data_IF_498886397448
#
_entry.id   IF_498886397448
#
_cell.length_a   1.000
_cell.length_b   1.000
_cell.length_c   1.000
_cell.angle_alpha   90.00
_cell.angle_beta   90.00
_cell.angle_gamma   90.00
#
_symmetry.space_group_name_H-M   'P 1'
#
loop_
_entity.id
_entity.type
_entity.pdbx_description
1 polymer ?
#
# COMPACT_ATOMS: atom_id res chain seq x y z
N UNK A 1 29.27 49.66 -10.70
CA UNK A 1 29.20 49.87 -12.38
C UNK A 1 28.86 48.49 -12.62
N UNK A 2 27.70 47.58 -12.03
CA UNK A 2 27.30 46.43 -12.09
C UNK A 2 26.19 46.10 -12.76
N UNK A 3 25.11 46.84 -12.77
CA UNK A 3 23.83 47.05 -13.53
C UNK A 3 23.69 47.39 -15.28
N UNK A 4 24.52 47.22 -15.24
CA UNK A 4 24.76 47.87 -17.20
C UNK A 4 24.51 46.82 -18.21
N UNK A 5 23.94 45.81 -17.89
CA UNK A 5 22.56 45.48 -18.35
C UNK A 5 21.95 44.57 -17.43
N UNK A 6 20.67 44.17 -17.78
CA UNK A 6 19.81 44.76 -18.08
C UNK A 6 18.47 44.37 -17.24
N UNK A 7 18.01 45.54 -17.39
CA UNK A 7 16.49 45.29 -16.10
C UNK A 7 15.75 44.87 -17.25
N UNK A 8 15.39 44.72 -18.49
CA UNK A 8 14.68 44.26 -19.33
C UNK A 8 15.04 42.71 -19.24
N UNK A 9 15.54 42.19 -19.67
CA UNK A 9 16.89 40.97 -18.66
C UNK A 9 16.19 40.22 -17.69
N UNK A 10 16.09 41.14 -16.45
CA UNK A 10 15.73 40.78 -15.26
C UNK A 10 14.49 40.15 -14.90
N UNK A 11 13.62 41.10 -15.49
CA UNK A 11 12.14 41.34 -15.75
C UNK A 11 11.61 39.60 -16.68
N UNK A 12 12.34 39.50 -17.62
CA UNK A 12 12.22 38.14 -18.59
C UNK A 12 12.39 37.17 -18.08
N UNK A 13 13.57 36.87 -17.27
CA UNK A 13 14.40 35.74 -16.46
C UNK A 13 13.79 35.65 -15.35
N UNK A 14 13.06 36.37 -14.35
CA UNK A 14 12.53 36.34 -13.33
C UNK A 14 10.89 35.76 -13.60
N UNK A 15 10.34 36.73 -14.54
CA UNK A 15 8.69 36.00 -15.13
C UNK A 15 9.01 35.08 -15.66
N UNK A 16 9.82 34.49 -16.33
CA UNK A 16 10.09 33.00 -16.86
C UNK A 16 10.45 31.77 -16.17
N UNK A 17 11.37 32.24 -14.83
CA UNK A 17 11.65 31.53 -13.86
C UNK A 17 10.05 31.43 -12.98
N UNK A 18 9.32 32.23 -12.42
CA UNK A 18 8.20 32.17 -11.92
C UNK A 18 6.93 31.32 -12.54
N UNK A 19 7.00 32.06 -13.81
CA UNK A 19 5.99 30.71 -14.19
C UNK A 19 6.45 29.42 -14.58
N UNK A 20 7.62 29.01 -14.96
CA UNK A 20 8.25 27.54 -14.92
C UNK A 20 8.08 26.83 -14.05
N UNK A 21 8.20 27.21 -12.67
CA UNK A 21 7.92 26.65 -11.31
C UNK A 21 6.78 26.49 -10.96
N UNK A 22 6.07 27.73 -11.21
CA UNK A 22 4.49 27.46 -11.09
C UNK A 22 3.69 26.40 -11.83
N UNK A 23 4.05 26.25 -13.12
CA UNK A 23 3.63 24.88 -14.31
C UNK A 23 4.66 23.79 -13.69
N UNK A 24 5.57 23.73 -13.18
CA UNK A 24 6.51 22.38 -12.88
C UNK A 24 5.48 21.70 -11.41
N UNK A 25 5.17 22.52 -10.49
CA UNK A 25 4.69 22.64 -9.16
C UNK A 25 2.80 22.09 -9.46
N UNK A 26 2.20 22.52 -10.26
CA UNK A 26 1.33 21.93 -10.51
C UNK A 26 1.02 20.78 -11.79
N UNK A 27 2.10 20.25 -12.02
CA UNK A 27 2.33 18.68 -12.73
C UNK A 27 1.46 17.77 -11.81
N UNK A 28 0.73 16.58 -12.52
CA UNK A 28 0.29 15.37 -11.68
C UNK A 28 1.16 14.35 -12.55
N UNK A 29 1.61 14.58 -13.44
CA UNK A 29 2.61 13.02 -14.26
C UNK A 29 3.37 13.98 -15.23
N UNK A 30 4.37 13.50 -16.43
CA UNK A 30 5.20 13.72 -16.74
C UNK A 30 4.83 14.14 -17.97
N UNK A 31 3.66 14.16 -18.57
CA UNK A 31 3.10 14.70 -19.83
C UNK A 31 2.52 15.99 -19.29
N UNK A 32 1.84 16.20 -18.23
CA UNK A 32 1.68 17.59 -17.54
C UNK A 32 2.82 18.65 -17.47
N UNK A 33 3.96 18.51 -17.56
CA UNK A 33 5.23 18.87 -17.93
C UNK A 33 5.49 19.11 -19.35
N UNK A 34 5.46 18.45 -20.09
CA UNK A 34 5.37 18.57 -21.63
C UNK A 34 4.20 19.51 -22.45
N UNK A 35 3.40 19.09 -21.68
CA UNK A 35 2.19 20.26 -21.84
C UNK A 35 2.19 21.63 -21.54
N UNK A 36 2.83 21.81 -20.43
CA UNK A 36 3.40 23.05 -19.61
C UNK A 36 4.23 23.77 -20.42
N UNK A 37 5.08 22.67 -21.23
CA UNK A 37 5.86 23.80 -22.02
C UNK A 37 6.05 24.69 -23.35
N UNK A 38 4.06 24.57 -23.44
CA UNK A 38 3.53 25.39 -24.22
C UNK A 38 3.10 26.46 -24.23
N UNK A 39 2.91 26.96 -22.92
CA UNK A 39 2.51 27.79 -22.34
C UNK A 39 3.39 29.09 -21.59
N UNK A 40 4.47 27.65 -21.41
CA UNK A 40 5.65 28.34 -20.90
C UNK A 40 6.41 29.36 -22.19
N UNK A 41 6.29 28.52 -23.51
CA UNK A 41 7.02 28.99 -24.08
C UNK A 41 6.30 30.18 -24.73
N UNK A 42 5.13 30.34 -24.58
CA UNK A 42 3.95 31.85 -24.76
C UNK A 42 4.43 32.75 -24.36
N UNK A 43 4.66 32.42 -22.62
CA UNK A 43 4.63 33.49 -21.56
C UNK A 43 6.35 33.58 -22.08
N UNK A 44 7.27 33.07 -22.56
CA UNK A 44 8.49 33.29 -22.61
C UNK A 44 8.53 34.05 -24.14
N UNK A 45 7.89 34.33 -25.00
CA UNK A 45 7.89 34.95 -26.14
C UNK A 45 7.05 36.42 -25.89
N UNK A 46 6.37 36.83 -25.24
CA UNK A 46 5.34 37.75 -24.84
C UNK A 46 6.26 38.30 -23.67
N UNK A 47 7.28 37.98 -23.00
CA UNK A 47 8.17 38.78 -21.69
C UNK A 47 9.30 38.78 -22.72
N UNK A 48 9.75 37.88 -23.61
CA UNK A 48 11.33 38.48 -24.59
C UNK A 48 10.31 39.23 -25.43
N UNK A 49 9.91 39.40 -25.97
CA UNK A 49 9.41 40.64 -26.96
C UNK A 49 9.02 42.10 -26.06
N UNK A 50 8.45 42.16 -24.66
CA UNK A 50 8.77 43.04 -23.53
C UNK A 50 10.15 43.63 -23.79
N UNK A 51 11.06 42.52 -23.38
CA UNK A 51 12.65 42.73 -22.96
C UNK A 51 12.73 43.31 -24.30
N UNK A 52 12.64 43.07 -25.17
CA UNK A 52 13.30 43.41 -26.82
C UNK A 52 12.73 44.95 -27.30
N UNK A 53 11.64 45.47 -26.54
CA UNK A 53 11.00 46.47 -26.61
C UNK A 53 12.11 47.63 -26.04
N UNK A 54 11.77 47.08 -24.52
CA UNK A 54 12.86 47.62 -23.91
C UNK A 54 14.30 48.10 -24.05
N UNK A 55 14.89 47.03 -24.55
CA UNK A 55 16.48 46.67 -25.15
C UNK A 55 16.42 47.45 -26.43
N UNK A 56 15.48 48.10 -27.06
CA UNK A 56 15.17 48.55 -28.40
C UNK A 56 15.66 47.26 -29.74
N UNK A 57 15.97 46.22 -29.45
CA UNK A 57 16.13 44.81 -30.42
C UNK A 57 15.51 45.42 -32.15
N UNK A 58 16.47 45.37 -32.79
CA UNK A 58 15.90 45.71 -34.28
C UNK A 58 14.97 44.50 -34.81
N UNK A 59 13.87 44.86 -35.71
CA UNK A 59 13.13 43.65 -36.31
C UNK A 59 13.65 42.76 -36.87
N UNK A 60 15.14 42.96 -37.50
CA UNK A 60 15.80 41.92 -38.22
C UNK A 60 16.32 40.82 -37.12
N UNK A 61 16.54 41.00 -35.80
CA UNK A 61 16.37 40.47 -34.66
C UNK A 61 15.76 39.58 -34.08
N UNK A 62 14.30 39.67 -34.06
CA UNK A 62 13.25 39.21 -33.64
C UNK A 62 13.45 37.50 -34.19
N UNK A 63 13.06 36.79 -35.38
CA UNK A 63 13.63 35.69 -35.65
C UNK A 63 14.22 35.21 -35.04
N UNK A 64 15.45 35.55 -34.82
CA UNK A 64 16.90 34.96 -33.76
C UNK A 64 16.56 34.72 -32.40
N UNK A 65 15.77 36.09 -31.78
CA UNK A 65 14.98 35.73 -30.75
C UNK A 65 13.86 34.47 -30.62
N UNK A 66 13.21 34.60 -31.09
CA UNK A 66 12.33 33.19 -31.09
C UNK A 66 12.57 32.36 -31.43
N UNK A 67 13.74 32.15 -32.43
CA UNK A 67 14.32 31.15 -32.16
C UNK A 67 15.42 30.56 -31.22
N UNK A 68 15.59 31.44 -30.40
CA UNK A 68 16.83 31.25 -29.03
C UNK A 68 15.70 31.21 -28.41
N UNK A 69 14.56 31.26 -27.88
CA UNK A 69 13.22 31.35 -26.99
C UNK A 69 13.17 29.96 -26.94
N UNK A 70 12.54 29.57 -28.39
CA UNK A 70 12.32 27.88 -28.52
C UNK A 70 13.33 26.72 -28.16
N UNK A 71 14.56 27.27 -28.58
CA UNK A 71 15.87 26.35 -28.40
C UNK A 71 15.99 26.02 -26.76
N UNK A 72 15.58 27.48 -25.99
CA UNK A 72 15.72 27.44 -24.82
C UNK A 72 14.22 26.49 -23.60
N UNK A 73 13.68 26.43 -24.25
CA UNK A 73 12.16 26.03 -24.05
C UNK A 73 12.53 24.33 -24.17
N UNK A 74 13.11 24.04 -25.34
CA UNK A 74 13.09 22.26 -25.52
C UNK A 74 14.65 22.36 -24.86
N UNK A 75 15.58 22.87 -24.74
CA UNK A 75 16.61 22.77 -24.38
C UNK A 75 16.35 22.25 -22.36
N UNK A 76 15.46 23.76 -21.98
CA UNK A 76 14.66 23.24 -20.56
C UNK A 76 14.55 22.08 -20.46
N UNK A 77 13.51 22.02 -21.03
CA UNK A 77 12.59 20.55 -20.66
C UNK A 77 13.43 18.98 -21.17
N UNK A 78 14.56 18.83 -21.98
CA UNK A 78 15.27 17.94 -21.99
C UNK A 78 16.50 17.77 -20.66
N UNK A 79 16.86 18.92 -20.20
CA UNK A 79 17.92 19.08 -18.60
C UNK A 79 16.61 19.01 -18.03
N UNK A 80 15.77 19.16 -18.15
CA UNK A 80 14.71 18.75 -16.58
C UNK A 80 14.83 17.28 -16.61
N UNK A 81 14.55 16.24 -17.45
CA UNK A 81 14.18 14.99 -17.15
C UNK A 81 15.45 14.15 -17.42
N UNK A 82 16.60 15.03 -17.87
CA UNK A 82 17.88 14.33 -17.67
C UNK A 82 18.45 14.36 -16.85
N UNK A 83 18.29 15.60 -15.96
CA UNK A 83 19.41 15.95 -14.59
C UNK A 83 18.29 15.17 -13.33
N UNK A 84 16.51 15.71 -13.50
CA UNK A 84 16.27 15.19 -12.12
C UNK A 84 16.16 13.87 -11.80
N UNK A 85 16.34 12.65 -12.30
CA UNK A 85 16.60 11.46 -11.83
C UNK A 85 17.68 11.51 -11.03
N UNK A 86 18.81 12.31 -11.64
CA UNK A 86 20.50 12.42 -11.00
C UNK A 86 20.53 13.19 -10.08
N UNK A 87 19.70 14.04 -9.90
CA UNK A 87 19.90 14.87 -8.53
C UNK A 87 19.00 14.45 -7.72
N UNK A 88 18.15 13.57 -7.83
CA UNK A 88 17.34 12.92 -6.83
C UNK A 88 17.79 11.71 -6.06
N UNK A 89 18.34 10.78 -6.94
CA UNK A 89 19.52 9.76 -6.25
C UNK A 89 20.53 10.45 -5.50
N UNK A 90 21.20 12.06 -5.99
CA UNK A 90 22.25 12.83 -5.16
C UNK A 90 21.85 13.18 -3.97
N UNK A 91 20.59 13.64 -3.61
CA UNK A 91 19.99 14.26 -3.27
C UNK A 91 19.00 13.60 -1.83
N UNK A 92 19.23 11.85 -1.89
CA UNK A 92 18.11 11.20 -1.56
C UNK A 92 16.91 11.82 -1.38
N UNK A 93 15.98 12.62 -2.06
CA UNK A 93 14.86 13.87 -2.53
C UNK A 93 13.89 12.93 -3.28
N UNK A 94 12.89 12.14 -2.93
CA UNK A 94 11.63 11.33 -3.98
C UNK A 94 10.79 13.22 -4.46
N UNK A 95 10.98 12.75 -5.98
CA UNK A 95 10.46 14.00 -6.49
C UNK A 95 8.69 13.07 -7.12
N UNK A 96 7.63 13.89 -6.97
CA UNK A 96 6.09 13.52 -7.04
C UNK A 96 6.54 12.17 -8.52
N UNK A 97 7.38 12.48 -9.57
CA UNK A 97 7.43 11.35 -10.86
C UNK A 97 7.90 10.16 -9.94
N UNK A 98 8.96 10.02 -9.23
CA UNK A 98 9.09 9.32 -8.68
C UNK A 98 8.59 8.31 -7.50
N UNK A 99 7.81 9.16 -6.91
CA UNK A 99 6.72 8.64 -6.00
C UNK A 99 5.88 7.83 -6.95
N UNK A 100 5.72 8.21 -7.80
CA UNK A 100 4.21 7.62 -8.71
C UNK A 100 4.70 6.48 -9.31
N UNK A 101 5.97 6.54 -9.64
CA UNK A 101 6.81 5.34 -10.24
C UNK A 101 6.86 4.08 -9.63
N UNK A 102 7.21 4.61 -8.03
CA UNK A 102 7.15 3.35 -6.59
C UNK A 102 5.71 2.73 -6.09
N UNK A 103 4.58 3.84 -6.28
CA UNK A 103 3.25 3.71 -6.38
C UNK A 103 2.72 1.96 -7.25
N UNK A 104 4.04 2.00 -9.09
CA UNK A 104 3.53 0.98 -9.52
C UNK A 104 3.30 -0.30 -8.99
N UNK A 105 2.40 -0.76 -8.72
CA UNK A 105 2.73 -2.70 -7.98
C UNK A 105 3.56 -3.22 -8.98
N UNK A 106 3.69 -3.02 -10.00
CA UNK A 106 4.63 -3.90 -10.96
C UNK A 106 6.02 -3.76 -10.53
N UNK A 107 6.45 -2.77 -9.81
CA UNK A 107 7.49 -2.99 -8.86
C UNK A 107 8.67 -3.61 -8.61
N UNK A 108 10.12 -3.89 -8.79
CA UNK A 108 9.88 -5.10 -8.17
C UNK A 108 9.85 -5.93 -6.65
N UNK A 109 9.98 -4.88 -6.04
CA UNK A 109 10.25 -4.95 -4.37
C UNK A 109 9.08 -5.02 -4.20
N UNK A 110 7.80 -4.44 -4.80
CA UNK A 110 6.54 -4.99 -4.52
C UNK A 110 6.03 -6.10 -5.31
N UNK A 111 6.42 -6.29 -6.17
CA UNK A 111 6.23 -7.69 -6.78
C UNK A 111 7.02 -9.00 -6.28
N UNK A 112 7.98 -8.65 -5.56
CA UNK A 112 8.80 -9.38 -4.56
C UNK A 112 7.96 -9.85 -3.20
N UNK A 113 7.43 -8.66 -2.51
CA UNK A 113 6.51 -8.86 -1.17
C UNK A 113 5.27 -9.48 -1.92
N UNK A 114 4.46 -9.24 -3.00
CA UNK A 114 3.05 -9.86 -3.24
C UNK A 114 3.41 -11.76 -3.74
N UNK A 115 4.73 -11.80 -4.05
CA UNK A 115 4.94 -13.50 -4.06
C UNK A 115 5.80 -14.10 -2.80
N UNK A 116 6.43 -13.54 -1.78
CA UNK A 116 7.04 -14.00 -0.56
C UNK A 116 6.21 -14.28 0.78
N UNK A 117 5.49 -12.70 0.37
CA UNK A 117 4.59 -12.71 1.71
C UNK A 117 3.12 -11.70 1.49
N UNK A 118 2.51 -12.56 0.69
CA UNK A 118 1.23 -12.42 0.34
C UNK A 118 0.04 -11.59 1.26
N UNK A 119 -0.05 -12.12 2.32
CA UNK A 119 -0.98 -11.54 3.42
C UNK A 119 -0.31 -10.12 3.75
N UNK A 120 0.78 -9.95 4.38
CA UNK A 120 1.58 -8.71 4.25
C UNK A 120 1.50 -7.65 3.18
N UNK A 121 1.35 -8.12 1.87
CA UNK A 121 1.60 -7.02 0.54
C UNK A 121 -0.11 -6.86 0.53
N UNK A 122 -1.13 -7.57 0.94
CA UNK A 122 -2.64 -7.21 1.06
C UNK A 122 -2.96 -6.71 2.15
N UNK A 123 -1.99 -6.68 3.32
CA UNK A 123 -2.03 -5.68 4.83
C UNK A 123 -1.63 -4.66 3.85
N UNK A 124 -0.48 -4.53 3.91
CA UNK A 124 -0.23 -2.86 2.83
C UNK A 124 -0.88 -2.61 1.96
N UNK A 125 -1.83 -2.98 1.24
CA UNK A 125 -2.57 -2.44 -0.05
C UNK A 125 -3.52 -1.87 0.80
N UNK A 126 -4.37 -2.47 2.09
CA UNK A 126 -5.23 -1.87 2.77
C UNK A 126 -5.08 -0.65 3.97
N UNK A 127 -3.96 -1.01 3.99
CA UNK A 127 -3.37 0.64 4.94
C UNK A 127 -3.16 1.79 3.73
N UNK A 128 -2.59 1.34 2.71
CA UNK A 128 -2.65 2.45 1.47
C UNK A 128 -3.65 3.20 1.22
N UNK A 129 -4.44 2.49 1.06
CA UNK A 129 -6.73 3.16 1.11
C UNK A 129 -6.74 3.82 2.09
N UNK A 130 -6.66 2.84 3.41
CA UNK A 130 -6.90 4.16 4.64
C UNK A 130 -6.23 5.31 4.66
N UNK A 131 -4.89 5.26 4.49
CA UNK A 131 -3.78 6.70 4.54
C UNK A 131 -4.03 7.59 3.88
N UNK A 132 -4.53 7.37 2.47
CA UNK A 132 -5.04 8.39 1.31
C UNK A 132 -6.21 8.89 1.49
N UNK A 133 -7.18 8.06 2.01
CA UNK A 133 -8.10 8.96 2.39
C UNK A 133 -8.11 10.03 3.76
N UNK A 134 -7.15 9.42 5.07
CA UNK A 134 -6.99 9.93 6.55
C UNK A 134 -5.93 11.27 5.58
N UNK A 135 -5.02 11.17 4.79
CA UNK A 135 -4.21 12.27 4.25
C UNK A 135 -5.53 13.56 3.77
N UNK A 136 -5.47 12.94 3.04
CA UNK A 136 -6.78 13.78 1.90
C UNK A 136 -7.56 14.39 2.52
N UNK A 137 -7.89 14.31 4.09
CA UNK A 137 -9.34 14.60 4.88
C UNK A 137 -8.55 15.83 5.49
N UNK A 138 -7.21 16.05 5.94
CA UNK A 138 -6.27 16.91 6.57
C UNK A 138 -5.73 17.65 5.48
N UNK A 139 -5.42 17.30 4.42
CA UNK A 139 -4.72 18.20 3.59
C UNK A 139 -3.13 17.41 3.69
N UNK A 140 -2.55 16.41 4.52
CA UNK A 140 -1.54 16.10 4.12
C UNK A 140 -0.88 15.28 2.88
N UNK A 141 0.32 14.90 2.88
CA UNK A 141 0.83 14.65 1.69
C UNK A 141 0.41 13.09 1.78
N UNK A 142 -0.61 12.75 0.29
CA UNK A 142 -1.23 11.48 0.64
C UNK A 142 -0.69 10.66 -0.47
N UNK A 143 0.07 11.15 -1.41
CA UNK A 143 0.95 10.61 -2.53
C UNK A 143 2.23 9.87 -1.67
N UNK A 144 3.01 10.35 -0.56
CA UNK A 144 3.98 10.26 0.40
C UNK A 144 3.28 9.22 1.26
N UNK A 145 1.95 9.89 1.82
CA UNK A 145 1.26 8.52 2.84
C UNK A 145 1.17 6.96 1.73
N UNK A 146 0.32 7.26 0.65
CA UNK A 146 0.16 6.06 0.16
C UNK A 146 1.39 5.09 -0.32
N UNK A 147 1.89 6.02 -1.04
CA UNK A 147 3.61 5.19 -1.03
C UNK A 147 4.28 4.36 -0.13
N UNK A 148 4.58 5.28 1.12
CA UNK A 148 4.83 4.97 2.57
C UNK A 148 4.18 3.78 3.39
N UNK A 149 3.21 3.82 2.89
CA UNK A 149 2.17 2.51 3.12
C UNK A 149 2.62 1.64 2.63
N UNK A 150 2.09 1.05 1.43
CA UNK A 150 2.92 0.28 0.11
C UNK A 150 4.06 -0.48 0.91
N UNK A 151 5.09 0.51 1.15
CA UNK A 151 6.84 -0.07 1.22
C UNK A 151 6.61 -0.29 2.80
N UNK A 152 5.99 0.46 3.89
CA UNK A 152 6.00 0.14 5.56
C UNK A 152 6.81 -1.05 6.21
N UNK A 153 6.20 -2.34 5.82
CA UNK A 153 6.33 -3.77 6.01
C UNK A 153 6.56 -4.49 5.37
N UNK A 154 7.67 -3.90 4.37
CA UNK A 154 9.09 -4.59 3.41
C UNK A 154 9.64 -5.64 3.94
N UNK A 155 10.18 -5.18 5.07
CA UNK A 155 11.56 -5.84 5.92
C UNK A 155 11.18 -7.32 6.52
N UNK A 156 9.06 -7.85 6.17
CA UNK A 156 8.96 -9.08 6.44
C UNK A 156 9.34 -10.10 5.53
N UNK A 157 9.61 -9.94 4.42
CA UNK A 157 9.78 -10.77 2.92
C UNK A 157 11.41 -11.18 3.83
N UNK A 158 11.87 -10.95 5.00
CA UNK A 158 13.45 -11.70 5.46
C UNK A 158 12.61 -13.00 6.17
N UNK A 159 11.55 -12.92 7.08
CA UNK A 159 10.98 -13.87 7.72
C UNK A 159 9.58 -13.40 7.82
N UNK A 160 8.86 -14.12 6.69
CA UNK A 160 7.97 -14.11 6.52
C UNK A 160 6.55 -15.04 7.45
N UNK A 161 6.98 -16.45 7.80
CA UNK A 161 6.43 -16.72 8.71
C UNK A 161 6.34 -16.82 10.18
N UNK A 162 6.62 -15.82 10.41
CA UNK A 162 6.97 -15.21 11.61
C UNK A 162 5.42 -14.20 11.83
N UNK A 163 4.97 -13.97 10.69
CA UNK A 163 4.25 -12.71 11.18
C UNK A 163 2.58 -13.54 10.77
N UNK A 164 1.87 -13.38 11.39
CA UNK A 164 0.41 -13.94 11.57
C UNK A 164 -0.63 -13.97 10.56
N UNK A 165 -0.43 -12.77 9.97
CA UNK A 165 -0.92 -12.60 8.16
C UNK A 165 -0.65 -13.35 6.96
N UNK A 166 0.58 -14.27 7.48
CA UNK A 166 0.99 -14.83 6.86
C UNK A 166 1.06 -16.41 7.15
N UNK A 167 0.27 -16.81 8.07
CA UNK A 167 0.25 -18.51 8.91
C UNK A 167 -0.51 -19.35 8.28
N UNK A 168 -1.53 -18.66 7.81
CA UNK A 168 -2.72 -19.25 6.85
C UNK A 168 -2.89 -20.55 7.61
N UNK A 169 -3.45 -20.72 9.03
CA UNK A 169 -3.89 -21.65 9.43
C UNK A 169 -2.52 -22.90 10.00
N UNK A 170 -1.29 -23.11 9.64
CA UNK A 170 0.09 -23.39 10.19
C UNK A 170 -0.14 -23.36 11.92
N UNK A 171 0.99 -24.17 12.59
CA UNK A 171 1.10 -23.81 13.36
C UNK A 171 2.47 -22.68 13.43
N UNK A 172 2.06 -21.67 14.79
CA UNK A 172 2.77 -20.32 15.01
C UNK A 172 4.23 -20.60 15.34
N UNK A 173 5.35 -20.46 14.72
CA UNK A 173 6.41 -20.28 15.04
C UNK A 173 6.71 -20.07 16.68
N UNK A 174 6.14 -19.01 16.65
CA UNK A 174 6.57 -18.01 18.33
C UNK A 174 6.29 -18.86 19.54
N UNK A 175 5.69 -20.20 19.05
CA UNK A 175 5.43 -20.94 20.64
C UNK A 175 6.20 -21.89 21.09
N UNK A 176 7.55 -22.37 20.04
CA UNK A 176 8.61 -22.17 20.35
C UNK A 176 9.50 -21.84 20.75
N UNK A 177 9.19 -20.31 20.75
CA UNK A 177 10.20 -19.36 21.01
C UNK A 177 10.04 -18.73 22.00
N UNK A 178 11.65 -18.20 22.92
CA UNK A 178 11.09 -17.36 24.12
C UNK A 178 10.67 -15.87 23.24
N UNK A 179 10.12 -15.43 24.57
CA UNK A 179 9.19 -13.75 24.32
C UNK A 179 10.46 -12.83 23.81
N UNK A 180 11.25 -12.72 24.41
CA UNK A 180 12.54 -12.09 23.53
C UNK A 180 13.27 -12.10 22.37
N UNK A 181 13.13 -13.66 22.16
CA UNK A 181 13.13 -13.80 20.71
C UNK A 181 12.33 -13.68 20.26
N UNK A 182 11.33 -13.89 19.84
CA UNK A 182 10.14 -13.27 19.73
C UNK A 182 9.98 -11.84 18.95
N UNK A 183 10.08 -10.92 20.03
CA UNK A 183 10.33 -9.87 19.95
C UNK A 183 11.34 -9.37 18.69
N UNK A 184 13.13 -10.02 18.89
CA UNK A 184 14.03 -9.74 17.80
C UNK A 184 13.22 -9.74 16.53
N UNK A 185 12.97 -11.21 16.67
CA UNK A 185 12.42 -11.46 15.28
C UNK A 185 11.47 -10.42 14.75
N UNK A 186 10.00 -10.21 15.40
CA UNK A 186 9.39 -9.31 14.53
C UNK A 186 10.04 -7.62 14.78
N UNK A 187 10.73 -7.40 15.58
CA UNK A 187 11.32 -5.84 15.54
C UNK A 187 12.43 -5.68 14.46
N UNK A 188 13.21 -7.00 13.85
CA UNK A 188 13.73 -6.96 12.77
C UNK A 188 12.80 -6.55 11.52
N UNK A 189 12.00 -6.65 11.34
CA UNK A 189 11.40 -5.87 9.85
C UNK A 189 11.47 -4.68 9.91
N UNK A 190 11.63 -3.52 11.13
CA UNK A 190 11.99 -2.48 10.90
C UNK A 190 13.47 -2.12 9.90
N UNK A 191 14.57 -2.70 10.75
CA UNK A 191 15.57 -2.47 10.56
C UNK A 191 15.99 -3.19 8.99
N UNK A 192 15.56 -4.31 8.58
CA UNK A 192 15.84 -4.72 7.57
C UNK A 192 14.72 -4.35 6.48
N UNK A 193 13.55 -4.23 6.62
CA UNK A 193 12.92 -3.23 5.67
C UNK A 193 13.81 -1.41 5.64
N UNK A 194 14.40 -0.76 6.15
CA UNK A 194 15.51 0.10 6.16
C UNK A 194 16.52 0.22 5.06
N UNK A 195 16.71 -1.40 5.19
CA UNK A 195 17.69 -1.97 4.39
C UNK A 195 17.29 -1.86 2.94
N UNK A 196 16.32 -2.33 2.96
CA UNK A 196 16.00 -2.99 1.60
C UNK A 196 15.22 -1.43 0.63
N UNK A 197 15.00 -0.50 1.68
CA UNK A 197 14.68 1.21 1.08
C UNK A 197 15.39 1.77 0.63
N UNK A 198 17.27 1.57 1.20
CA UNK A 198 17.83 1.98 0.71
C UNK A 198 18.47 1.30 -0.33
N UNK A 199 18.76 0.30 -0.67
CA UNK A 199 18.96 -0.48 -1.84
C UNK A 199 18.28 -0.57 -2.98
N UNK A 200 16.89 -0.32 -2.94
CA UNK A 200 16.41 0.05 -4.13
C UNK A 200 15.68 1.36 -3.99
N UNK A 201 16.90 1.95 -3.75
CA UNK A 201 16.23 3.72 -3.50
C UNK A 201 14.98 4.28 -3.23
N UNK A 202 14.28 4.03 -2.48
CA UNK A 202 12.49 4.50 -2.10
C UNK A 202 12.78 6.12 -1.76
N UNK A 203 13.95 6.49 -1.10
CA UNK A 203 13.84 7.86 -0.73
C UNK A 203 14.04 7.99 0.20
N UNK A 204 14.48 8.51 1.06
CA UNK A 204 14.13 9.44 2.65
C UNK A 204 12.96 9.36 3.18
N UNK A 205 12.43 10.07 2.92
CA UNK A 205 10.61 10.31 3.66
C UNK A 205 10.18 8.30 3.27
N UNK A 206 10.25 7.99 2.54
CA UNK A 206 9.84 6.61 2.71
C UNK A 206 10.23 5.81 3.59
N UNK A 207 11.67 5.54 3.52
CA UNK A 207 12.54 5.24 4.75
C UNK A 207 12.48 5.31 5.81
N UNK A 208 11.91 6.84 6.29
CA UNK A 208 11.57 7.62 7.52
C UNK A 208 10.50 7.18 7.90
N UNK A 209 9.45 6.58 7.42
CA UNK A 209 8.23 5.69 7.30
C UNK A 209 8.22 4.49 7.98
N UNK A 210 9.22 3.67 6.92
CA UNK A 210 9.36 2.42 7.27
C UNK A 210 10.19 2.05 9.25
N UNK A 211 10.88 3.12 9.12
CA UNK A 211 11.84 3.50 10.15
C UNK A 211 10.62 3.51 11.41
N UNK A 212 9.73 4.49 11.49
CA UNK A 212 8.76 5.41 12.41
C UNK A 212 7.26 4.42 12.70
N UNK A 213 6.51 4.03 11.37
CA UNK A 213 5.39 3.15 11.69
C UNK A 213 5.33 2.64 13.00
N UNK A 214 5.92 2.30 13.67
CA UNK A 214 5.75 1.69 15.01
C UNK A 214 5.88 2.23 16.22
N UNK A 215 6.61 3.74 15.90
CA UNK A 215 7.35 4.16 16.87
C UNK A 215 8.32 3.98 18.28
N UNK A 216 7.55 4.05 19.05
CA UNK A 216 8.51 3.20 20.06
C UNK A 216 7.77 2.35 21.06
N UNK A 217 6.55 1.64 20.45
CA UNK A 217 5.32 0.95 20.98
C UNK A 217 6.11 -0.33 21.93
N UNK A 218 5.23 -1.00 22.75
CA UNK A 218 5.71 -2.46 23.62
C UNK A 218 4.87 -3.17 22.89
N UNK A 219 5.58 -3.86 22.50
CA UNK A 219 5.30 -5.83 22.19
C UNK A 219 4.23 -6.61 23.50
N UNK A 220 3.15 -5.94 24.11
CA UNK A 220 2.48 -6.24 25.38
C UNK A 220 2.32 -7.81 25.57
N UNK A 221 1.49 -7.93 24.26
CA UNK A 221 1.44 -10.04 24.21
C UNK A 221 2.57 -10.51 24.78
N UNK A 222 3.55 -10.27 24.51
CA UNK A 222 5.32 -10.86 24.56
C UNK A 222 5.73 -10.34 25.86
N UNK A 223 5.78 -9.13 26.59
CA UNK A 223 5.79 -8.61 27.79
C UNK A 223 4.94 -9.67 29.10
N UNK A 224 3.57 -9.86 28.68
CA UNK A 224 2.82 -10.50 29.27
C UNK A 224 2.86 -11.64 29.56
N UNK A 225 3.59 -12.32 28.30
CA UNK A 225 4.13 -13.90 27.79
C UNK A 225 5.28 -14.08 28.66
N UNK A 226 5.97 -13.58 28.95
CA UNK A 226 7.46 -13.23 29.68
C UNK A 226 7.24 -13.28 31.20
N UNK A 227 6.27 -12.33 32.24
CA UNK A 227 5.99 -12.11 32.96
C UNK A 227 5.09 -13.32 33.41
N UNK A 228 4.19 -14.06 32.57
CA UNK A 228 3.61 -15.23 33.04
C UNK A 228 4.20 -16.81 33.23
N UNK A 229 5.50 -16.79 32.45
CA UNK A 229 6.81 -17.44 32.69
C UNK A 229 7.57 -17.29 33.76
N UNK A 230 7.38 -16.68 34.35
CA UNK A 230 8.12 -16.34 35.38
C UNK A 230 9.33 -14.79 35.53
N UNK A 231 9.47 -15.00 34.11
CA UNK A 231 10.56 -13.72 33.64
C UNK A 231 9.80 -12.50 34.54
N UNK A 232 11.24 -11.87 34.68
CA UNK A 232 11.31 -10.55 34.99
C UNK A 232 11.85 -9.38 34.14
N UNK A 233 11.14 -9.34 32.56
CA UNK A 233 11.47 -8.83 31.69
C UNK A 233 11.76 -7.24 32.02
N UNK A 234 12.44 -6.26 31.54
CA UNK A 234 12.34 -5.05 31.54
C UNK A 234 11.43 -4.73 30.33
N UNK A 235 10.69 -3.36 31.17
CA UNK A 235 9.40 -2.92 29.32
C UNK A 235 10.49 -2.70 28.13
N UNK A 236 11.68 -2.28 28.79
CA UNK A 236 12.41 -1.63 27.38
C UNK A 236 13.03 -2.49 26.43
N UNK A 237 13.23 -3.27 26.47
CA UNK A 237 13.41 -4.70 25.75
C UNK A 237 12.29 -5.13 24.76
N UNK A 238 11.15 -4.76 25.25
CA UNK A 238 9.95 -4.90 24.41
C UNK A 238 9.26 -4.17 23.69
N UNK A 239 10.15 -3.00 23.41
CA UNK A 239 9.76 -1.67 23.15
C UNK A 239 10.17 -1.89 21.54
N UNK A 240 9.62 -1.10 20.67
CA UNK A 240 10.07 -0.96 19.41
C UNK A 240 11.59 0.03 19.22
N UNK A 241 12.39 -0.10 18.75
CA UNK A 241 14.06 1.22 19.34
C UNK A 241 12.90 2.68 18.53
N UNK A 242 12.24 3.02 17.70
CA UNK A 242 11.88 4.36 17.08
C UNK A 242 12.49 4.72 16.22
N UNK A 243 12.39 5.96 15.66
CA UNK A 243 12.06 7.09 16.65
C UNK A 243 10.66 7.06 16.50
N UNK A 244 9.32 8.09 17.46
CA UNK A 244 8.08 8.18 17.30
C UNK A 244 7.95 8.59 16.03
N UNK A 245 6.55 8.84 15.46
CA UNK A 245 6.44 9.85 13.86
C UNK A 245 6.89 10.85 14.49
N UNK A 246 7.56 11.59 13.62
CA UNK A 246 8.16 13.00 13.30
C UNK A 246 8.03 14.17 12.00
N UNK A 247 6.49 13.12 11.18
CA UNK A 247 5.58 14.05 10.56
C UNK A 247 4.37 13.46 10.74
N UNK A 248 3.42 14.45 10.12
CA UNK A 248 1.79 13.88 9.84
C UNK A 248 2.07 12.60 9.00
N UNK A 249 2.33 12.34 8.12
CA UNK A 249 2.45 11.24 6.89
C UNK A 249 2.77 10.28 8.21
N UNK A 250 3.76 10.17 8.61
CA UNK A 250 4.39 8.68 9.30
C UNK A 250 3.18 8.33 10.02
N UNK A 251 2.84 9.39 11.20
CA UNK A 251 1.58 9.57 12.13
C UNK A 251 0.34 8.59 11.32
N UNK A 252 -0.07 9.41 10.37
CA UNK A 252 -1.04 8.49 9.82
C UNK A 252 -1.27 7.41 9.28
N UNK A 253 0.03 6.81 8.41
CA UNK A 253 0.54 5.03 8.38
C UNK A 253 0.79 4.51 9.86
N UNK A 254 1.02 4.76 10.82
CA UNK A 254 0.88 4.26 12.44
C UNK A 254 -0.71 4.19 12.84
N UNK A 255 -1.02 5.15 12.93
CA UNK A 255 -2.93 4.96 12.67
C UNK A 255 -3.38 4.17 12.11
N UNK A 256 -3.09 3.87 10.75
CA UNK A 256 -3.65 3.33 9.87
C UNK A 256 -3.68 1.65 9.64
N UNK A 257 -2.01 1.57 10.07
CA UNK A 257 -1.25 0.03 10.32
C UNK A 257 -2.17 -0.33 11.60
N UNK A 258 -2.34 0.46 12.49
CA UNK A 258 -2.71 0.05 14.08
C UNK A 258 -4.27 -0.62 13.95
N UNK A 259 -4.79 0.22 12.87
CA UNK A 259 -6.62 0.31 12.42
C UNK A 259 -6.81 -1.02 12.21
N UNK A 260 -6.17 -1.57 10.94
CA UNK A 260 -6.18 -2.39 9.91
C UNK A 260 -5.87 -3.80 10.41
N UNK A 261 -4.96 -3.97 11.39
CA UNK A 261 -4.41 -4.87 11.58
C UNK A 261 -5.10 -5.69 12.83
N UNK A 262 -6.08 -4.17 13.82
CA UNK A 262 -6.79 -4.98 14.64
C UNK A 262 -8.41 -4.96 14.10
N UNK A 263 -8.70 -4.42 12.91
CA UNK A 263 -10.18 -4.56 12.38
C UNK A 263 -10.35 -6.03 11.82
N UNK A 264 -9.37 -6.81 11.35
CA UNK A 264 -9.38 -8.08 11.16
C UNK A 264 -9.80 -9.08 12.59
N UNK A 265 -9.89 -8.52 13.56
CA UNK A 265 -10.65 -9.62 14.84
C UNK A 265 -11.88 -8.97 14.93
N UNK A 266 -12.73 -7.88 14.62
CA UNK A 266 -13.75 -7.52 14.58
C UNK A 266 -14.70 -8.95 14.15
N UNK A 267 -15.85 -9.18 15.37
CA UNK A 267 -16.88 -10.31 14.66
C UNK A 267 -18.33 -9.21 14.64
N UNK A 268 -18.71 -9.52 13.55
CA UNK A 268 -19.98 -8.83 13.19
C UNK A 268 -19.65 -7.15 12.72
N UNK A 269 -18.91 -6.63 12.35
CA UNK A 269 -18.30 -5.20 11.75
C UNK A 269 -19.51 -4.30 11.19
N UNK A 270 -20.21 -3.94 12.10
CA UNK A 270 -21.46 -3.04 11.59
C UNK A 270 -20.63 -1.46 11.96
N UNK A 271 -21.32 -0.32 11.49
CA UNK A 271 -21.01 0.88 11.53
C UNK A 271 -20.38 1.42 12.73
N UNK A 272 -21.39 1.04 13.29
CA UNK A 272 -21.38 1.70 14.70
C UNK A 272 -20.26 1.11 15.89
N UNK A 273 -19.57 -0.68 15.21
CA UNK A 273 -18.80 -1.00 16.21
C UNK A 273 -17.38 -0.79 16.00
N UNK A 274 -17.65 -0.44 14.53
CA UNK A 274 -16.00 0.00 13.20
C UNK A 274 -16.00 1.66 14.22
N UNK A 275 -16.99 1.89 14.16
CA UNK A 275 -16.53 3.67 14.36
C UNK A 275 -15.89 3.61 15.81
N UNK A 276 -16.40 3.44 16.91
CA UNK A 276 -16.09 2.70 18.37
C UNK A 276 -14.61 2.21 18.41
N UNK A 277 -14.51 1.16 17.57
CA UNK A 277 -13.12 0.45 17.14
C UNK A 277 -11.84 1.84 17.03
N UNK A 278 -12.10 1.90 15.79
CA UNK A 278 -11.31 2.92 15.09
C UNK A 278 -11.46 4.46 16.45
N UNK A 279 -12.20 4.73 16.93
CA UNK A 279 -12.12 5.50 17.91
C UNK A 279 -11.18 5.23 18.99
N UNK A 280 -11.47 4.17 19.53
CA UNK A 280 -10.64 3.80 20.97
C UNK A 280 -9.23 3.46 20.06
N UNK A 281 -8.60 2.71 19.07
CA UNK A 281 -6.86 2.54 18.73
C UNK A 281 -6.28 4.23 18.78
N UNK A 282 -7.11 4.90 17.95
CA UNK A 282 -6.30 6.46 18.13
C UNK A 282 -6.29 7.18 19.39
N UNK A 283 -7.22 7.09 20.17
CA UNK A 283 -6.85 7.37 21.50
C UNK A 283 -6.15 6.63 22.20
N UNK A 284 -5.98 5.12 22.19
CA UNK A 284 -4.66 4.20 22.85
C UNK A 284 -3.24 5.17 22.50
N UNK A 285 -3.16 5.15 20.62
CA UNK A 285 -1.79 5.59 20.18
C UNK A 285 -1.69 6.61 20.94
N UNK A 286 -2.83 7.60 21.16
CA UNK A 286 -2.63 9.07 21.44
C UNK A 286 -1.96 9.25 22.93
N UNK A 287 -2.67 8.49 23.79
CA UNK A 287 -2.30 8.06 24.90
C UNK A 287 -0.90 7.76 25.26
N UNK A 288 -0.48 6.53 24.46
CA UNK A 288 0.96 6.41 24.24
C UNK A 288 1.98 7.40 24.24
N UNK A 289 1.20 8.87 23.75
CA UNK A 289 2.61 9.70 23.35
C UNK A 289 3.29 9.42 22.18
N UNK A 290 2.75 7.95 21.55
CA UNK A 290 3.16 8.04 19.86
C UNK A 290 3.39 9.91 19.10
N UNK A 291 2.34 10.41 19.31
CA UNK A 291 2.27 11.66 18.40
C UNK A 291 2.55 12.87 19.13
N UNK A 292 3.26 12.91 20.11
CA UNK A 292 3.98 13.96 20.59
C UNK A 292 4.77 14.52 19.42
N UNK A 293 5.62 14.29 18.83
CA UNK A 293 6.68 14.82 18.27
C UNK A 293 6.34 14.86 16.29
N UNK A 294 5.07 14.87 16.32
CA UNK A 294 4.47 15.49 15.20
C UNK A 294 3.21 16.52 14.74
N UNK A 295 3.06 17.25 14.03
CA UNK A 295 2.21 18.25 13.76
C UNK A 295 0.50 18.28 13.59
N UNK A 296 -0.06 16.68 14.35
CA UNK A 296 -1.54 16.59 14.10
C UNK A 296 -2.36 17.33 15.30
N UNK A 297 -3.22 17.78 14.79
CA UNK A 297 -4.52 18.08 16.11
C UNK A 297 -5.56 17.42 16.46
N UNK A 298 -6.25 17.74 17.10
CA UNK A 298 -7.34 16.98 17.75
C UNK A 298 -8.34 16.94 16.73
N UNK A 299 -8.60 17.57 15.85
CA UNK A 299 -9.09 18.27 14.23
C UNK A 299 -8.84 17.03 13.67
N UNK A 300 -7.41 17.09 13.34
CA UNK A 300 -6.85 15.90 12.11
C UNK A 300 -7.35 14.75 12.79
N UNK A 301 -7.00 14.77 13.88
CA UNK A 301 -7.44 12.83 14.62
C UNK A 301 -9.25 12.53 14.42
N UNK A 302 -9.84 13.63 14.46
CA UNK A 302 -10.96 13.47 14.30
C UNK A 302 -11.95 13.22 12.90
N UNK A 303 -10.58 13.73 12.03
CA UNK A 303 -11.12 13.71 10.51
C UNK A 303 -10.62 12.50 9.91
N UNK A 304 -9.16 12.27 10.69
CA UNK A 304 -9.00 10.89 9.75
C UNK A 304 -9.48 9.54 10.65
N UNK A 305 -10.07 10.00 11.72
CA UNK A 305 -11.01 8.58 11.79
C UNK A 305 -11.95 8.32 11.33
N UNK A 306 -12.73 9.40 11.20
CA UNK A 306 -13.86 9.10 10.25
C UNK A 306 -13.77 8.83 8.87
N UNK A 307 -12.68 9.47 7.71
CA UNK A 307 -12.36 8.90 6.94
C UNK A 307 -11.85 6.98 7.11
N UNK A 308 -11.38 7.03 7.81
CA UNK A 308 -10.64 5.05 8.09
C UNK A 308 -11.98 4.61 8.62
N UNK A 309 -13.05 5.22 9.21
CA UNK A 309 -14.47 4.67 9.57
C UNK A 309 -15.19 4.38 8.40
N UNK A 310 -15.10 5.30 7.20
CA UNK A 310 -15.99 5.28 5.94
C UNK A 310 -15.23 3.98 5.05
N UNK A 311 -13.61 4.17 4.87
CA UNK A 311 -12.72 2.84 4.37
C UNK A 311 -13.10 1.61 4.73
N UNK A 312 -12.83 1.18 6.14
CA UNK A 312 -13.10 -0.09 6.99
C UNK A 312 -14.66 -0.24 6.77
N UNK A 313 -15.87 0.25 6.70
CA UNK A 313 -17.15 0.18 6.45
C UNK A 313 -17.35 -0.40 5.45
N UNK A 314 -17.32 0.06 4.23
CA UNK A 314 -16.47 0.05 3.04
C UNK A 314 -16.20 -1.50 2.15
N UNK A 315 -15.36 -1.93 3.10
CA UNK A 315 -14.55 -3.29 3.00
C UNK A 315 -15.16 -4.00 3.75
N UNK A 316 -15.69 -3.69 4.49
CA UNK A 316 -17.00 -4.75 5.57
C UNK A 316 -18.02 -4.74 5.02
N UNK A 317 -18.66 -4.19 3.85
CA UNK A 317 -20.16 -4.62 3.93
C UNK A 317 -20.40 -5.53 2.94
N UNK A 318 -20.78 -6.46 3.60
CA UNK A 318 -21.41 -8.11 2.81
C UNK A 318 -22.31 -7.65 1.39
N UNK A 319 -21.67 -8.74 0.70
CA UNK A 319 -22.51 -9.15 -0.42
C UNK A 319 -23.73 -8.62 -0.04
N UNK A 320 -24.89 -8.29 -0.65
CA UNK A 320 -26.37 -8.45 -0.82
C UNK A 320 -26.63 -9.97 -0.58
N UNK A 321 -26.75 -10.36 0.52
CA UNK A 321 -27.57 -12.04 0.61
C UNK A 321 -28.86 -11.94 -0.04
N UNK A 322 -28.80 -12.36 -1.35
CA UNK A 322 -30.30 -12.35 -1.98
C UNK A 322 -31.30 -13.19 -1.29
N UNK A 323 -32.65 -12.93 -0.72
CA UNK A 323 -33.69 -14.25 -0.35
C UNK A 323 -33.37 -15.33 -0.96
N UNK A 324 -33.10 -16.66 -0.02
CA UNK A 324 -32.79 -17.80 -0.17
C UNK A 324 -31.31 -18.08 0.10
N UNK A 325 -30.43 -17.08 0.62
CA UNK A 325 -29.16 -17.47 0.26
C UNK A 325 -28.91 -17.49 1.79
N UNK A 326 -27.51 -18.56 1.78
CA UNK A 326 -27.09 -18.30 3.43
C UNK A 326 -26.10 -17.02 3.59
N UNK A 327 -25.60 -16.96 4.24
CA UNK A 327 -24.55 -16.11 4.59
C UNK A 327 -22.81 -16.05 3.93
N UNK A 328 -22.71 -17.20 2.91
CA UNK A 328 -21.99 -17.64 1.86
C UNK A 328 -22.11 -17.00 0.97
N UNK A 329 -23.23 -16.65 0.40
CA UNK A 329 -24.35 -16.73 -0.74
C UNK A 329 -24.45 -17.78 -1.30
N UNK A 330 -24.99 -18.99 -0.75
CA UNK A 330 -25.41 -20.42 -1.43
C UNK A 330 -26.76 -20.82 -1.06
N UNK A 331 -27.75 -20.87 -1.84
CA UNK A 331 -29.04 -21.13 -2.20
C UNK A 331 -28.99 -22.80 -0.63
N UNK A 332 -30.17 -22.59 -0.06
CA UNK A 332 -30.74 -23.87 0.11
C UNK A 332 -30.40 -24.62 -0.70
N UNK A 333 -30.98 -26.13 -0.43
CA UNK A 333 -31.00 -27.28 -1.51
C UNK A 333 -32.49 -26.78 -2.26
N UNK A 334 -33.25 -26.60 -0.95
CA UNK A 334 -34.78 -26.68 -1.64
C UNK A 334 -34.94 -25.52 -2.30
N UNK A 335 -34.36 -23.82 -2.38
CA UNK A 335 -34.45 -22.70 -2.90
C UNK A 335 -33.85 -22.97 -4.23
N UNK A 336 -32.48 -24.04 -4.12
CA UNK A 336 -32.04 -24.33 -5.55
C UNK A 336 -32.75 -24.98 -6.31
N UNK A 337 -33.68 -25.78 -6.73
CA UNK A 337 -34.70 -26.65 -7.25
C UNK A 337 -35.82 -25.92 -8.17
N UNK A 338 -36.01 -24.38 -7.41
CA UNK A 338 -37.30 -23.44 -8.26
C UNK A 338 -35.83 -22.86 -8.84
N UNK A 339 -34.85 -22.78 -8.97
CA UNK A 339 -33.81 -21.37 -9.62
C UNK A 339 -33.57 -22.18 -10.83
N UNK A 340 -34.24 -23.71 -11.34
CA UNK A 340 -33.80 -24.20 -12.53
C UNK A 340 -33.99 -23.80 -13.77
N UNK A 341 -33.56 -23.02 -14.80
CA UNK A 341 -34.24 -22.54 -16.04
C UNK A 341 -34.92 -23.03 -16.75
N UNK A 342 -36.40 -22.87 -17.37
CA UNK A 342 -37.00 -23.88 -17.69
C UNK A 342 -36.21 -24.46 -19.13
N UNK A 343 -35.68 -24.30 -19.79
CA UNK A 343 -34.47 -25.10 -20.58
C UNK A 343 -34.09 -26.04 -20.36
N UNK A 344 -33.63 -26.23 -18.66
CA UNK A 344 -33.66 -27.63 -18.25
C UNK A 344 -34.36 -28.70 -18.38
N UNK A 345 -35.55 -28.29 -18.32
CA UNK A 345 -36.81 -29.44 -17.80
C UNK A 345 -37.77 -29.73 -19.30
N UNK A 346 -36.87 -30.36 -19.96
CA UNK A 346 -37.74 -30.99 -21.03
C UNK A 346 -36.97 -32.48 -21.18
N UNK A 347 -37.35 -33.04 -20.82
CA UNK A 347 -36.57 -34.73 -21.06
C UNK A 347 -37.56 -35.97 -20.92
N UNK A 348 -39.00 -36.07 -20.76
CA UNK A 348 -39.76 -37.10 -20.40
C UNK A 348 -38.91 -38.38 -21.77
N UNK A 349 -39.30 -39.52 -20.66
CA UNK A 349 -38.77 -40.92 -21.23
C UNK A 349 -39.33 -41.65 -20.82
N UNK A 350 -41.03 -41.66 -20.96
CA UNK A 350 -42.22 -42.93 -20.96
C UNK A 350 -42.51 -43.37 -21.92
N UNK A 351 -41.70 -44.29 -22.63
CA UNK A 351 -41.92 -45.01 -23.86
C UNK A 351 -41.27 -46.36 -24.34
N UNK A 352 -41.27 -47.55 -23.51
CA UNK A 352 -41.44 -48.59 -24.28
C UNK A 352 -40.05 -49.52 -24.07
N UNK A 353 -40.04 -50.95 -23.41
CA UNK A 353 -39.32 -51.51 -23.39
C UNK A 353 -39.74 -53.07 -24.24
N UNK A 354 -38.71 -53.55 -24.83
CA UNK A 354 -39.01 -54.62 -24.85
C UNK A 354 -37.88 -55.79 -24.34
N UNK A 355 -38.00 -57.17 -23.37
CA UNK A 355 -37.23 -57.56 -22.93
C UNK A 355 -36.65 -59.23 -23.68
N UNK A 356 -35.75 -59.17 -23.61
CA UNK A 356 -35.79 -61.17 -24.17
C UNK A 356 -34.07 -61.64 -23.22
N UNK A 357 -34.09 -62.14 -21.84
CA UNK A 357 -34.09 -63.01 -21.25
C UNK A 357 -32.51 -64.39 -22.08
N UNK A 358 -32.19 -64.34 -21.39
CA UNK A 358 -30.78 -64.99 -21.40
C UNK A 358 -30.09 -65.62 -19.86
N UNK A 359 -31.07 -66.67 -19.15
CA UNK A 359 -30.02 -67.76 -18.19
C UNK A 359 -28.72 -67.48 -17.43
N UNK A 360 -28.61 -68.13 -16.51
CA UNK A 360 -29.16 -68.92 -15.00
C UNK A 360 -28.54 -69.12 -13.92
N UNK A 361 -28.99 -69.15 -13.12
CA UNK A 361 -28.42 -69.91 -11.67
C UNK A 361 -26.80 -70.56 -11.70
N UNK A 362 -25.93 -70.73 -10.56
CA UNK A 362 -25.99 -70.39 -9.34
C UNK A 362 -25.57 -72.31 -8.85
N UNK A 363 -24.72 -72.60 -8.23
CA UNK A 363 -23.83 -74.07 -7.04
C UNK A 363 -23.19 -74.47 -8.09
N UNK A 364 -21.85 -75.25 -7.71
CA UNK A 364 -21.91 -75.76 -6.11
C UNK A 364 -20.53 -76.37 -6.28
N UNK A 365 -19.99 -77.58 -5.31
CA UNK A 365 -18.57 -77.55 -4.79
C UNK A 365 -17.54 -78.27 -5.12
N UNK A 366 -16.51 -78.44 -4.73
CA UNK A 366 -15.36 -78.83 -4.17
C UNK A 366 -14.94 -80.35 -5.41
N UNK A 367 -13.73 -80.56 -4.76
CA UNK A 367 -12.91 -81.26 -3.83
C UNK A 367 -11.28 -81.49 -4.99
N UNK A 368 -9.83 -81.26 -4.65
CA UNK A 368 -9.19 -80.54 -3.44
C UNK A 368 -8.05 -80.97 -3.21
N UNK A 369 -6.90 -80.41 -2.41
CA UNK A 369 -5.61 -81.14 -2.84
C UNK A 369 -4.69 -80.23 -1.89
N UNK A 370 -3.87 -80.55 -0.92
CA UNK A 370 -2.71 -80.81 -0.44
C UNK A 370 -1.68 -80.10 -1.04
N UNK A 371 -0.84 -79.43 -0.55
CA UNK A 371 -0.32 -78.29 0.75
C UNK A 371 0.81 -77.14 0.01
N UNK A 372 1.37 -77.01 1.23
CA UNK A 372 1.47 -76.55 2.54
C UNK A 372 2.65 -76.03 3.42
N UNK A 373 2.88 -75.10 4.26
CA UNK A 373 4.20 -74.32 4.86
C UNK A 373 4.24 -73.55 4.21
N UNK A 374 4.99 -72.09 4.89
CA UNK A 374 5.68 -72.14 5.94
C UNK A 374 5.65 -70.43 6.57
N UNK A 375 6.20 -69.80 7.48
CA UNK A 375 6.45 -68.87 8.31
C UNK A 375 6.50 -67.46 7.69
N UNK A 376 6.75 -66.36 8.10
CA UNK A 376 6.23 -65.93 9.55
C UNK A 376 6.29 -64.28 9.76
N UNK A 377 6.31 -63.83 10.95
CA UNK A 377 6.34 -62.48 11.40
C UNK A 377 7.63 -61.74 10.86
N UNK A 378 7.25 -60.37 10.91
CA UNK A 378 7.86 -59.41 11.96
C UNK A 378 6.81 -57.32 11.62
#
# INVERSE_FOLDING_TARGET
MIFRGDVALFFFYFMSSMTNTWLVLRAQNRQDVVWGSVPLFLWMVLTGAGAALIMRLEVHQMPALVLALMCNALLSLFMLFALSPVLEMLMGYTTRFRMMELMNLEHPLLQELMVKVPGTYHHSLMVSNLVEAGAVAIGANSLLCKVGALYHDIGKIFRPRYFIENQFGGRNPHDKLSPAMSVRILFSHVKDGVKLAEEYHLGREITDIIQQHHGNRAAMSFYGKAKQMGEEPDLEDFCYPGPRPQTREAAIVMLADSVEASSRTLSDPTPSVIRAHVSKIMKDVYADGQLDNCDLTFRDLSRIADAFVSIITGLHHQRITYPGQDKNGIFAPEDAEDLKPEWMVEGDSSGGSPAAQGTATAGDAGTGGTQGAEEGKA
#
